data_IF_739226465138
#
_entry.id   IF_739226465138
#
_cell.length_a   1.000
_cell.length_b   1.000
_cell.length_c   1.000
_cell.angle_alpha   90.00
_cell.angle_beta   90.00
_cell.angle_gamma   90.00
#
_symmetry.space_group_name_H-M   'P 1'
#
loop_
_entity.id
_entity.type
_entity.pdbx_description
1 polymer ?
#
# COMPACT_ATOMS: atom_id res chain seq x y z
N UNK A 1 -7.77 11.31 5.14
CA UNK A 1 -9.07 11.50 5.36
C UNK A 1 -10.13 10.29 4.81
N UNK A 2 -9.37 9.63 3.10
CA UNK A 2 -10.20 8.59 2.58
C UNK A 2 -10.83 7.26 3.97
N UNK A 3 -9.77 7.11 5.16
CA UNK A 3 -10.18 5.46 5.55
C UNK A 3 -10.97 6.01 6.54
N UNK A 4 -10.83 7.57 7.33
CA UNK A 4 -11.81 7.64 8.10
C UNK A 4 -13.29 7.41 7.43
N UNK A 5 -13.69 8.21 6.12
CA UNK A 5 -14.95 8.03 5.06
C UNK A 5 -15.22 6.48 5.04
N UNK A 6 -14.12 5.82 5.04
CA UNK A 6 -14.64 3.84 4.64
C UNK A 6 -15.07 3.47 6.00
N UNK A 7 -14.36 3.31 7.29
CA UNK A 7 -15.02 3.15 8.22
C UNK A 7 -15.81 4.01 8.60
N UNK A 8 -16.54 5.13 8.47
CA UNK A 8 -17.76 5.44 8.31
C UNK A 8 -18.64 5.42 8.22
N UNK A 9 -18.23 4.69 6.97
CA UNK A 9 -19.37 4.29 5.36
C UNK A 9 -19.67 2.80 5.92
N UNK A 10 -19.11 1.90 6.16
CA UNK A 10 -18.73 0.70 7.02
C UNK A 10 -19.71 0.32 8.24
N UNK A 11 -19.47 1.32 9.24
CA UNK A 11 -20.19 1.43 10.52
C UNK A 11 -21.21 2.14 10.03
N UNK A 12 -21.77 2.99 9.72
CA UNK A 12 -22.85 3.33 8.93
C UNK A 12 -24.42 2.49 8.96
N UNK A 13 -23.36 1.74 7.58
CA UNK A 13 -24.32 0.71 6.87
C UNK A 13 -24.75 -0.53 8.00
N UNK A 14 -23.25 -1.22 8.47
CA UNK A 14 -23.69 -2.39 9.50
C UNK A 14 -25.00 -1.67 10.54
N UNK A 15 -24.80 -0.57 10.95
CA UNK A 15 -25.83 0.26 12.14
C UNK A 15 -27.63 0.25 11.57
N UNK A 16 -26.94 0.99 9.98
CA UNK A 16 -28.34 0.85 9.20
C UNK A 16 -29.29 -0.51 9.01
N UNK A 17 -28.26 -1.44 8.33
CA UNK A 17 -29.03 -2.77 8.16
C UNK A 17 -29.56 -3.64 8.95
N UNK A 18 -28.99 -3.29 10.46
CA UNK A 18 -30.06 -4.14 11.68
C UNK A 18 -31.52 -3.60 11.51
N UNK A 19 -31.97 -2.31 11.50
CA UNK A 19 -33.13 -2.06 11.79
C UNK A 19 -33.87 -2.65 10.57
N UNK A 20 -32.88 -2.30 9.41
CA UNK A 20 -33.91 -2.95 8.22
C UNK A 20 -33.95 -4.35 7.81
N UNK A 21 -33.34 -5.19 8.56
CA UNK A 21 -33.48 -6.67 8.50
C UNK A 21 -34.40 -7.26 9.03
N UNK A 22 -34.79 -6.08 10.67
CA UNK A 22 -35.78 -6.15 11.37
C UNK A 22 -37.46 -6.18 11.12
N UNK A 23 -37.52 -5.28 10.13
CA UNK A 23 -38.21 -4.68 9.26
C UNK A 23 -38.76 -5.47 8.13
N UNK A 24 -37.99 -5.73 7.68
CA UNK A 24 -38.31 -7.32 6.37
C UNK A 24 -38.50 -8.39 7.40
N UNK A 25 -37.87 -9.14 8.22
CA UNK A 25 -38.70 -9.83 9.30
C UNK A 25 -40.37 -10.01 9.57
N UNK A 26 -40.67 -8.70 9.53
CA UNK A 26 -42.07 -8.53 10.21
C UNK A 26 -42.79 -8.43 8.53
N UNK A 27 -42.08 -7.49 7.37
CA UNK A 27 -43.29 -7.15 6.70
C UNK A 27 -42.96 -7.48 5.43
N UNK A 28 -42.07 -8.91 5.42
CA UNK A 28 -42.56 -10.06 4.02
C UNK A 28 -43.66 -11.02 3.97
N UNK A 29 -44.19 -11.19 3.04
CA UNK A 29 -45.52 -11.95 2.95
C UNK A 29 -44.92 -13.00 3.06
N UNK A 30 -46.17 -14.13 3.55
CA UNK A 30 -45.59 -15.58 3.95
C UNK A 30 -46.05 -15.95 2.38
N UNK A 31 -46.34 -15.37 1.48
CA UNK A 31 -47.41 -16.11 0.43
C UNK A 31 -46.38 -16.60 -0.65
N UNK A 32 -44.89 -16.64 -0.56
CA UNK A 32 -44.18 -17.92 -1.37
C UNK A 32 -43.50 -18.92 -1.25
N UNK A 33 -45.10 -19.56 -0.75
CA UNK A 33 -44.82 -21.31 0.23
C UNK A 33 -43.69 -21.78 0.94
N UNK A 34 -43.09 -21.09 1.39
CA UNK A 34 -42.10 -21.66 2.14
C UNK A 34 -41.37 -20.67 3.08
N UNK A 35 -41.45 -21.17 4.48
CA UNK A 35 -40.93 -20.04 5.66
C UNK A 35 -39.29 -19.58 5.40
N UNK A 36 -38.78 -20.30 4.43
CA UNK A 36 -37.38 -20.38 4.12
C UNK A 36 -37.07 -19.35 3.14
N UNK A 37 -37.84 -18.49 2.69
CA UNK A 37 -38.03 -17.07 1.95
C UNK A 37 -37.36 -16.53 2.09
N UNK A 38 -38.11 -15.83 3.80
CA UNK A 38 -37.92 -14.68 4.50
C UNK A 38 -36.62 -15.28 5.38
N UNK A 39 -36.28 -16.61 5.78
CA UNK A 39 -34.99 -17.09 6.28
C UNK A 39 -33.69 -16.80 5.67
N UNK A 40 -34.09 -17.14 4.22
CA UNK A 40 -33.07 -16.66 3.07
C UNK A 40 -32.91 -15.28 3.13
N UNK A 41 -33.61 -14.65 3.53
CA UNK A 41 -33.43 -12.88 2.89
C UNK A 41 -33.14 -11.89 4.38
N UNK A 42 -33.08 -12.76 5.43
CA UNK A 42 -32.78 -12.76 6.90
C UNK A 42 -31.50 -12.88 7.21
N UNK A 43 -31.20 -14.19 6.68
CA UNK A 43 -29.56 -14.92 6.71
C UNK A 43 -28.71 -13.85 5.53
N UNK A 44 -29.00 -13.23 4.54
CA UNK A 44 -28.27 -12.90 3.39
C UNK A 44 -27.49 -11.41 4.23
N UNK A 45 -28.37 -10.50 4.81
CA UNK A 45 -28.72 -9.89 5.81
C UNK A 45 -27.58 -9.78 6.68
N UNK A 46 -28.05 -10.85 7.90
CA UNK A 46 -26.84 -11.29 8.90
C UNK A 46 -25.42 -11.22 8.21
N UNK A 47 -25.25 -12.31 6.85
CA UNK A 47 -23.99 -12.39 6.34
C UNK A 47 -23.34 -10.63 5.57
N UNK A 48 -24.36 -10.19 5.13
CA UNK A 48 -23.89 -8.77 4.92
C UNK A 48 -23.27 -7.56 5.94
N UNK A 49 -24.15 -7.95 6.90
CA UNK A 49 -24.09 -7.39 8.53
C UNK A 49 -22.35 -7.84 8.91
N UNK A 50 -22.30 -9.08 9.05
CA UNK A 50 -21.58 -9.35 9.61
C UNK A 50 -20.05 -9.00 8.74
N UNK A 51 -20.08 -9.17 7.39
CA UNK A 51 -19.26 -8.75 6.04
C UNK A 51 -18.67 -7.01 6.40
N UNK A 52 -19.72 -5.84 6.86
CA UNK A 52 -19.29 -5.43 6.93
C UNK A 52 -18.77 -4.54 8.77
N UNK A 53 -19.09 -5.37 9.36
CA UNK A 53 -18.13 -5.66 10.77
C UNK A 53 -16.82 -5.67 10.94
N UNK A 54 -16.47 -6.83 10.36
CA UNK A 54 -15.58 -7.62 9.80
C UNK A 54 -14.83 -6.59 8.94
N UNK A 55 -15.08 -6.12 7.63
CA UNK A 55 -14.56 -5.09 7.23
C UNK A 55 -14.17 -3.77 7.77
N UNK A 56 -14.88 -3.16 8.57
CA UNK A 56 -14.35 -2.17 9.16
C UNK A 56 -13.46 -2.49 10.49
N UNK A 57 -13.60 -3.83 11.41
CA UNK A 57 -12.61 -4.28 12.11
C UNK A 57 -11.38 -4.55 11.36
N UNK A 58 -11.46 -5.34 10.60
CA UNK A 58 -10.05 -5.06 9.24
C UNK A 58 -9.28 -4.66 9.05
N UNK A 59 -10.14 -3.02 8.26
CA UNK A 59 -10.05 -1.62 8.44
C UNK A 59 -9.85 -0.55 9.18
N UNK A 60 -9.93 -0.96 10.44
CA UNK A 60 -9.18 -0.74 11.36
C UNK A 60 -7.81 -0.73 11.59
N UNK A 61 -7.60 -1.88 11.51
CA UNK A 61 -6.00 -3.06 12.04
C UNK A 61 -4.73 -2.84 10.79
N UNK A 62 -5.46 -2.38 9.33
CA UNK A 62 -4.85 -1.90 8.13
C UNK A 62 -4.48 -4.02 7.52
N UNK A 63 -5.20 -4.65 8.03
CA UNK A 63 -5.17 -6.32 7.34
C UNK A 63 -4.86 -6.27 6.16
N UNK A 64 -4.53 -6.46 5.03
CA UNK A 64 -4.81 -7.00 3.98
C UNK A 64 -5.87 -8.31 3.45
N UNK A 65 -6.10 -8.94 5.02
CA UNK A 65 -7.33 -9.78 5.02
C UNK A 65 -9.09 -8.74 4.58
N UNK A 66 -8.60 -7.14 4.86
CA UNK A 66 -9.74 -6.44 4.35
C UNK A 66 -10.08 -6.71 2.64
N UNK A 67 -8.79 -6.85 2.01
CA UNK A 67 -9.29 -6.99 0.51
C UNK A 67 -10.34 -7.50 0.16
N UNK A 68 -10.25 -9.21 0.49
CA UNK A 68 -11.05 -10.25 -0.38
C UNK A 68 -12.38 -9.91 0.70
N UNK A 69 -12.50 -9.37 1.58
CA UNK A 69 -13.90 -9.29 2.60
C UNK A 69 -14.98 -7.91 1.60
N UNK A 70 -13.76 -6.94 1.17
CA UNK A 70 -14.50 -5.56 0.71
C UNK A 70 -14.76 -5.89 -0.41
N UNK A 71 -14.25 -6.75 -1.23
CA UNK A 71 -14.35 -7.06 -2.29
C UNK A 71 -15.61 -7.89 -2.83
N UNK A 72 -15.77 -9.24 -1.80
CA UNK A 72 -17.30 -10.04 -1.64
C UNK A 72 -18.04 -9.32 -0.82
N UNK A 73 -17.99 -8.62 0.07
CA UNK A 73 -18.98 -7.19 0.26
C UNK A 73 -19.68 -6.52 -0.69
N UNK A 74 -18.55 -5.92 -1.44
CA UNK A 74 -19.44 -5.05 -2.74
C UNK A 74 -20.12 -5.97 -3.90
N UNK A 75 -19.95 -7.40 -4.14
CA UNK A 75 -20.04 -8.08 -5.01
C UNK A 75 -21.61 -8.53 -4.21
N UNK A 76 -21.84 -8.57 -2.53
CA UNK A 76 -23.04 -8.72 -2.12
C UNK A 76 -24.14 -7.94 -2.58
N UNK A 77 -23.69 -6.73 -2.07
CA UNK A 77 -24.66 -5.54 -2.55
C UNK A 77 -24.99 -5.42 -3.58
N UNK A 78 -24.04 -5.61 -5.10
CA UNK A 78 -24.60 -5.38 -6.12
C UNK A 78 -25.66 -6.71 -6.08
N UNK A 79 -25.66 -8.31 -5.77
CA UNK A 79 -26.82 -8.80 -5.87
C UNK A 79 -28.03 -8.78 -5.42
N UNK A 80 -27.75 -7.95 -4.10
CA UNK A 80 -28.34 -7.15 -3.34
C UNK A 80 -29.78 -5.88 -4.18
N UNK A 81 -29.10 -5.19 -4.71
CA UNK A 81 -29.58 -4.32 -5.64
C UNK A 81 -30.12 -5.24 -6.86
N UNK A 82 -30.35 -5.88 -7.40
CA UNK A 82 -30.40 -7.30 -8.32
C UNK A 82 -31.15 -8.12 -8.10
N UNK A 83 -31.52 -8.15 -6.86
CA UNK A 83 -32.51 -8.98 -6.55
C UNK A 83 -33.62 -8.18 -6.25
N UNK A 84 -33.73 -7.41 -5.28
CA UNK A 84 -34.30 -5.91 -4.78
C UNK A 84 -35.43 -5.49 -6.15
N UNK A 85 -34.22 -5.13 -7.41
CA UNK A 85 -35.33 -4.20 -8.20
C UNK A 85 -35.91 -5.52 -8.94
N UNK A 86 -35.63 -6.30 -9.03
CA UNK A 86 -36.01 -7.71 -9.15
C UNK A 86 -37.48 -8.16 -9.15
N UNK A 87 -37.62 -8.65 -7.71
CA UNK A 87 -38.05 -8.97 -7.20
C UNK A 87 -39.42 -7.72 -6.63
N UNK A 88 -39.10 -6.30 -6.70
CA UNK A 88 -40.18 -5.14 -6.83
C UNK A 88 -40.29 -4.49 -8.07
N UNK A 89 -40.22 -5.67 -9.17
CA UNK A 89 -40.58 -4.84 -10.29
C UNK A 89 -42.11 -4.78 -11.06
N UNK A 90 -42.77 -5.82 -10.16
CA UNK A 90 -44.37 -5.57 -10.37
C UNK A 90 -45.38 -5.04 -9.50
N UNK A 91 -43.96 -4.72 -8.15
CA UNK A 91 -45.21 -3.99 -6.85
C UNK A 91 -44.36 -2.41 -7.64
N UNK A 92 -45.73 -1.42 -6.48
CA UNK A 92 -45.85 0.20 -6.73
C UNK A 92 -45.02 0.38 -5.81
N UNK A 93 -43.86 -0.03 -5.48
CA UNK A 93 -42.68 0.55 -4.44
C UNK A 93 -41.52 0.30 -5.26
N UNK A 94 -41.24 -0.45 -6.96
CA UNK A 94 -40.12 -0.47 -7.95
C UNK A 94 -39.50 1.00 -7.64
N UNK A 95 -39.84 1.71 -7.78
CA UNK A 95 -39.04 2.95 -7.67
C UNK A 95 -38.41 3.55 -6.68
N UNK A 96 -38.99 3.14 -5.62
CA UNK A 96 -38.37 2.99 -4.37
C UNK A 96 -37.19 1.65 -4.39
N UNK A 97 -36.88 0.94 -4.53
CA UNK A 97 -36.15 -0.20 -4.61
C UNK A 97 -35.20 0.19 -6.00
N UNK A 98 -35.64 0.34 -7.29
CA UNK A 98 -34.46 1.10 -8.01
C UNK A 98 -33.40 2.60 -7.68
N UNK A 99 -34.71 3.49 -6.50
CA UNK A 99 -33.57 4.81 -6.11
C UNK A 99 -32.31 3.78 -4.77
N UNK A 100 -32.95 2.74 -4.26
CA UNK A 100 -32.04 2.89 -3.22
C UNK A 100 -30.87 1.81 -4.04
N UNK A 101 -31.12 1.38 -5.09
CA UNK A 101 -30.00 0.51 -6.00
C UNK A 101 -29.12 1.12 -6.34
N UNK A 102 -29.70 2.52 -7.11
CA UNK A 102 -29.28 3.58 -7.70
C UNK A 102 -27.96 4.52 -6.57
N UNK A 103 -28.91 5.05 -5.53
CA UNK A 103 -28.31 6.05 -4.73
C UNK A 103 -27.59 5.24 -3.34
N UNK A 104 -27.97 4.26 -2.86
CA UNK A 104 -27.39 3.52 -2.27
C UNK A 104 -26.40 2.54 -2.33
N UNK A 105 -27.12 1.20 -2.95
CA UNK A 105 -26.36 0.05 -2.58
C UNK A 105 -24.87 -0.06 -3.91
N UNK A 106 -25.19 0.09 -5.09
CA UNK A 106 -24.18 0.62 -5.77
C UNK A 106 -23.26 1.43 -5.88
N UNK A 107 -23.81 2.73 -5.16
CA UNK A 107 -22.51 3.81 -4.77
C UNK A 107 -22.06 2.79 -3.74
N UNK A 108 -22.31 2.10 -2.65
CA UNK A 108 -21.54 2.09 -1.36
C UNK A 108 -20.60 0.91 -1.74
N UNK A 109 -20.94 -0.34 -2.81
CA UNK A 109 -20.72 -1.21 -3.66
C UNK A 109 -19.30 -0.33 -4.27
N UNK A 110 -19.23 0.36 -5.25
CA UNK A 110 -18.06 1.03 -6.06
C UNK A 110 -17.07 2.02 -4.67
N UNK A 111 -17.18 2.03 -3.37
CA UNK A 111 -16.53 2.49 -2.52
C UNK A 111 -16.22 1.42 -2.33
N UNK A 112 -16.94 0.32 -1.64
CA UNK A 112 -16.10 -0.97 -1.11
C UNK A 112 -15.12 -1.67 -2.24
N UNK A 113 -15.20 -1.27 -3.22
CA UNK A 113 -14.27 -1.88 -4.60
C UNK A 113 -13.23 -1.05 -4.81
N UNK A 114 -12.93 0.24 -4.92
CA UNK A 114 -12.12 1.50 -4.91
C UNK A 114 -11.34 1.53 -3.29
N UNK A 115 -11.81 1.30 -2.84
CA UNK A 115 -11.12 1.03 -0.99
C UNK A 115 -10.29 -0.01 -1.46
N UNK A 116 -10.59 -1.46 -1.85
CA UNK A 116 -10.01 -2.94 -1.78
C UNK A 116 -9.23 -2.56 -2.69
N UNK A 117 -9.20 -1.78 -4.33
CA UNK A 117 -7.85 -1.56 -4.82
C UNK A 117 -6.98 -0.48 -4.35
N UNK A 118 -7.29 0.41 -3.88
CA UNK A 118 -6.64 1.32 -3.10
C UNK A 118 -6.09 0.70 -2.01
N UNK A 119 -6.22 -0.02 -1.27
CA UNK A 119 -5.41 -0.96 -0.51
C UNK A 119 -4.42 -1.86 -1.05
N UNK A 120 -4.48 -2.42 -1.98
CA UNK A 120 -3.94 -2.70 -3.00
C UNK A 120 -2.58 -1.75 -3.85
N UNK A 121 -3.26 -1.01 -4.09
CA UNK A 121 -2.45 0.73 -4.88
C UNK A 121 -1.59 1.50 -3.65
N UNK A 122 -1.84 1.58 -2.58
CA UNK A 122 -1.12 2.36 -1.78
C UNK A 122 0.72 2.64 -1.62
N UNK A 123 0.58 2.72 -3.26
CA UNK A 123 2.24 2.94 -3.77
C UNK A 123 2.80 3.78 -3.27
N UNK A 124 4.47 3.70 -2.68
CA UNK A 124 5.48 4.38 -2.44
C UNK A 124 5.38 6.03 -3.65
N UNK A 125 5.42 7.07 -3.10
CA UNK A 125 5.71 7.80 -4.04
C UNK A 125 7.25 7.96 -4.75
N UNK A 126 6.61 7.99 -5.92
CA UNK A 126 7.52 7.32 -7.47
C UNK A 126 8.06 8.65 -7.64
N UNK A 127 9.40 8.81 -7.75
CA UNK A 127 9.83 10.32 -8.88
C UNK A 127 11.46 9.50 -9.02
N UNK A 128 11.97 10.38 -10.03
CA UNK A 128 13.09 9.88 -10.57
C UNK A 128 14.17 10.93 -9.41
N UNK A 129 15.51 9.98 -8.69
CA UNK A 129 16.31 10.64 -8.96
C UNK A 129 16.96 11.95 -9.34
N UNK A 130 16.26 13.38 -8.54
CA UNK A 130 17.11 14.54 -9.24
C UNK A 130 18.70 14.48 -8.54
N UNK A 131 19.12 15.68 -9.81
CA UNK A 131 20.68 16.49 -8.97
C UNK A 131 20.76 16.18 -8.15
N UNK A 132 19.68 17.44 -7.22
CA UNK A 132 19.98 17.47 -5.66
C UNK A 132 19.79 16.08 -4.63
N UNK A 133 19.25 15.18 -5.55
CA UNK A 133 19.19 13.68 -4.25
C UNK A 133 20.74 13.32 -4.45
N UNK A 134 21.34 13.48 -5.91
CA UNK A 134 22.58 12.85 -6.23
C UNK A 134 23.39 13.87 -4.87
N UNK A 135 23.76 14.85 -5.27
CA UNK A 135 24.52 15.57 -4.63
C UNK A 135 24.22 15.84 -2.54
N UNK A 136 22.47 15.76 -2.40
CA UNK A 136 22.32 15.11 -0.84
C UNK A 136 23.01 13.75 -0.55
N UNK A 137 23.27 12.85 -1.41
CA UNK A 137 23.86 11.58 -1.39
C UNK A 137 25.43 11.36 -1.02
N UNK A 138 26.16 12.49 -2.06
CA UNK A 138 27.49 12.45 -1.58
C UNK A 138 27.82 12.89 -0.20
N UNK A 139 27.13 14.37 -0.11
CA UNK A 139 27.53 14.77 1.40
C UNK A 139 26.81 13.52 2.64
N UNK A 140 27.88 13.20 3.30
CA UNK A 140 27.84 12.58 4.44
C UNK A 140 26.87 12.76 5.10
N UNK A 141 26.59 14.04 6.01
CA UNK A 141 26.06 14.36 6.97
C UNK A 141 24.26 13.98 6.41
N UNK A 142 23.72 13.79 5.44
CA UNK A 142 22.79 13.53 5.33
C UNK A 142 22.49 11.84 5.36
N UNK A 143 23.52 10.93 5.81
CA UNK A 143 23.60 9.57 5.81
C UNK A 143 23.51 9.40 7.16
N UNK A 144 24.16 10.36 7.80
CA UNK A 144 24.32 10.26 9.57
C UNK A 144 23.21 10.47 9.93
N UNK A 145 22.26 11.39 9.96
CA UNK A 145 21.36 12.40 10.41
C UNK A 145 19.86 11.03 9.44
N UNK A 146 20.00 10.28 8.88
CA UNK A 146 19.04 9.45 8.30
C UNK A 146 19.12 8.43 9.03
N UNK A 147 20.48 7.74 9.27
CA UNK A 147 20.50 6.63 10.36
C UNK A 147 19.95 6.72 11.75
N UNK A 148 20.03 7.87 11.90
CA UNK A 148 19.45 8.04 13.71
C UNK A 148 17.99 8.17 13.76
N UNK A 149 17.27 8.38 12.73
CA UNK A 149 15.96 8.34 12.63
C UNK A 149 15.34 6.89 13.19
N UNK A 150 13.92 6.61 13.61
CA UNK A 150 13.46 7.84 14.18
C UNK A 150 13.72 8.39 15.51
N UNK A 151 14.10 10.13 15.41
CA UNK A 151 14.84 10.72 16.63
C UNK A 151 14.28 11.95 16.73
N UNK A 152 14.45 12.29 17.86
CA UNK A 152 14.10 13.90 17.88
C UNK A 152 15.25 14.78 17.64
N UNK A 153 15.45 16.11 16.90
CA UNK A 153 16.58 17.23 16.68
C UNK A 153 17.47 16.99 17.65
N UNK A 154 17.36 17.13 18.65
CA UNK A 154 18.45 17.02 19.75
C UNK A 154 19.12 15.39 20.15
N UNK A 155 18.04 14.66 19.77
CA UNK A 155 19.04 13.32 20.51
C UNK A 155 19.52 12.66 18.63
N UNK A 156 19.33 13.27 17.81
CA UNK A 156 20.24 13.13 16.35
C UNK A 156 21.49 13.98 16.79
N UNK A 157 21.55 15.03 16.93
CA UNK A 157 22.84 16.13 16.93
C UNK A 157 23.67 15.13 18.15
N UNK A 158 23.50 14.82 19.40
CA UNK A 158 24.06 14.24 20.15
C UNK A 158 24.47 13.04 19.69
N UNK A 159 24.05 12.47 18.81
CA UNK A 159 24.65 10.40 18.11
C UNK A 159 25.65 10.79 16.91
N UNK A 160 25.17 12.22 16.58
CA UNK A 160 25.27 12.29 14.93
C UNK A 160 27.19 13.11 15.21
N UNK A 161 27.16 13.65 16.57
CA UNK A 161 27.98 14.89 16.73
C UNK A 161 27.76 15.91 15.72
N UNK A 162 26.92 16.09 15.23
CA UNK A 162 26.82 17.48 14.91
C UNK A 162 26.13 18.94 15.13
N UNK A 163 26.73 19.91 14.74
CA UNK A 163 25.97 21.12 15.28
C UNK A 163 24.24 20.86 15.49
N UNK A 164 23.51 21.48 16.24
CA UNK A 164 22.19 21.48 16.01
C UNK A 164 21.65 22.46 15.12
N UNK A 165 22.04 23.55 14.73
CA UNK A 165 22.08 24.27 13.46
C UNK A 165 22.16 23.85 12.36
N UNK A 166 22.96 22.25 11.87
CA UNK A 166 23.08 22.40 11.03
C UNK A 166 22.87 21.25 10.59
N UNK A 167 21.92 20.37 11.78
CA UNK A 167 21.25 18.99 11.81
C UNK A 167 19.57 19.37 11.22
N UNK A 168 19.16 20.61 12.00
CA UNK A 168 18.16 21.66 11.58
C UNK A 168 18.03 22.03 9.93
N UNK A 169 18.86 22.34 9.89
CA UNK A 169 19.36 22.85 8.39
C UNK A 169 18.90 21.17 7.53
N UNK A 170 19.89 20.31 7.81
CA UNK A 170 19.80 18.94 6.84
C UNK A 170 18.34 17.90 7.00
N UNK A 171 17.74 18.47 8.37
CA UNK A 171 16.71 17.70 8.36
C UNK A 171 15.39 18.58 7.70
N UNK A 172 15.60 20.20 7.78
CA UNK A 172 14.60 20.64 6.78
C UNK A 172 14.82 20.34 5.02
N UNK A 173 16.20 20.52 4.60
CA UNK A 173 16.79 19.87 3.40
C UNK A 173 16.03 18.42 3.20
N UNK A 174 16.34 17.37 3.77
CA UNK A 174 15.06 16.64 3.77
C UNK A 174 14.05 15.74 3.74
N UNK A 175 13.34 17.28 4.78
CA UNK A 175 11.79 17.40 4.32
C UNK A 175 11.24 17.93 3.15
N UNK A 176 11.85 19.24 2.61
CA UNK A 176 11.98 19.71 1.15
C UNK A 176 11.61 18.88 0.27
N UNK A 177 13.18 17.97 0.28
CA UNK A 177 12.89 16.60 -0.22
C UNK A 177 12.00 15.28 -0.43
N UNK A 178 11.25 15.64 0.71
CA UNK A 178 10.09 14.45 0.98
C UNK A 178 10.90 13.26 1.38
N UNK A 179 12.24 13.44 1.88
CA UNK A 179 12.85 11.91 2.93
C UNK A 179 12.33 11.54 4.26
N UNK A 180 12.50 12.81 5.15
CA UNK A 180 11.90 13.08 6.29
C UNK A 180 10.19 13.61 6.52
N UNK A 181 9.68 13.28 7.52
CA UNK A 181 8.77 14.11 8.05
C UNK A 181 8.39 13.81 9.74
N UNK A 182 8.50 15.00 10.29
CA UNK A 182 8.06 14.88 11.57
C UNK A 182 6.27 15.03 12.19
N UNK A 183 6.96 14.03 13.28
CA UNK A 183 5.45 14.04 13.91
C UNK A 183 4.96 14.35 14.67
N UNK A 184 3.46 14.12 14.86
CA UNK A 184 2.74 15.34 15.98
C UNK A 184 3.68 15.22 17.52
N UNK A 185 4.17 14.54 17.93
CA UNK A 185 5.24 14.52 18.94
C UNK A 185 6.35 15.24 18.71
N UNK A 186 6.71 15.78 17.55
CA UNK A 186 8.35 16.57 17.06
C UNK A 186 8.90 15.17 16.70
N UNK A 187 9.09 14.38 16.78
CA UNK A 187 10.06 13.22 16.14
C UNK A 187 10.07 12.94 14.76
N UNK A 188 11.11 12.85 14.22
CA UNK A 188 11.58 12.92 12.69
C UNK A 188 11.63 11.64 12.60
N UNK A 189 10.77 10.90 11.39
CA UNK A 189 10.47 9.67 11.09
C UNK A 189 10.91 9.59 9.25
N UNK A 190 11.87 8.83 8.85
CA UNK A 190 11.81 8.32 7.49
C UNK A 190 10.56 8.20 6.77
N UNK A 191 10.58 8.77 5.47
CA UNK A 191 10.14 8.64 4.75
C UNK A 191 10.40 7.43 3.14
N UNK A 192 9.48 6.15 3.62
CA UNK A 192 10.35 5.61 2.43
C UNK A 192 9.57 5.64 0.94
N UNK A 193 10.85 5.98 0.10
CA UNK A 193 10.54 6.38 -1.07
C UNK A 193 10.93 5.18 -2.18
N UNK A 194 9.99 5.23 -3.55
CA UNK A 194 10.16 4.68 -4.79
C UNK A 194 11.03 5.11 -5.69
N UNK A 195 12.15 5.47 -5.60
CA UNK A 195 13.48 6.72 -6.66
C UNK A 195 13.49 5.61 -7.59
N UNK A 196 13.27 6.37 -8.77
CA UNK A 196 13.50 5.80 -10.13
C UNK A 196 15.07 5.85 -10.54
N UNK A 197 15.75 5.04 -11.39
CA UNK A 197 16.64 5.71 -11.64
C UNK A 197 16.39 6.82 -13.06
N UNK A 198 17.66 7.78 -12.88
CA UNK A 198 17.44 9.09 -13.48
C UNK A 198 18.15 8.37 -14.94
N UNK A 199 17.58 8.60 -15.81
CA UNK A 199 18.33 8.19 -17.30
C UNK A 199 19.37 9.12 -17.46
N UNK A 200 20.25 8.77 -18.05
CA UNK A 200 21.63 9.83 -18.55
C UNK A 200 20.72 10.69 -19.82
N UNK A 201 20.21 10.79 -20.61
CA UNK A 201 19.70 10.52 -21.81
C UNK A 201 18.76 12.03 -21.52
N UNK A 202 18.09 11.94 -20.40
CA UNK A 202 17.28 13.28 -19.42
C UNK A 202 17.72 14.65 -19.56
N UNK A 203 19.52 14.38 -19.94
CA UNK A 203 20.22 15.60 -19.19
C UNK A 203 21.88 15.90 -20.24
N UNK A 204 21.58 16.99 -19.93
CA UNK A 204 23.11 17.47 -21.02
C UNK A 204 24.63 18.01 -20.56
N UNK A 205 25.32 17.80 -20.77
CA UNK A 205 26.65 18.34 -20.85
C UNK A 205 27.47 17.12 -19.67
N UNK A 206 27.58 18.74 -18.30
CA UNK A 206 27.94 18.44 -17.42
C UNK A 206 27.26 17.45 -16.55
N UNK A 207 25.62 17.73 -16.45
CA UNK A 207 24.67 17.07 -15.86
C UNK A 207 24.78 15.21 -16.24
N UNK A 208 24.77 15.40 -17.69
CA UNK A 208 24.69 13.70 -17.70
C UNK A 208 25.71 12.80 -17.49
N UNK A 209 27.07 13.59 -17.05
CA UNK A 209 28.44 12.72 -16.78
C UNK A 209 28.03 12.44 -15.10
N UNK A 210 27.43 13.86 -14.31
CA UNK A 210 27.36 13.32 -12.99
C UNK A 210 26.27 12.05 -13.20
N UNK A 211 25.72 12.76 -13.45
CA UNK A 211 24.43 11.16 -13.52
C UNK A 211 25.09 9.73 -13.65
N UNK A 212 25.65 9.76 -15.01
CA UNK A 212 26.53 8.67 -15.51
C UNK A 212 27.56 7.92 -14.40
N UNK A 213 28.19 9.07 -13.71
CA UNK A 213 28.93 8.35 -12.32
C UNK A 213 28.79 8.07 -11.66
N UNK A 214 27.32 8.93 -10.83
CA UNK A 214 26.45 8.45 -10.04
C UNK A 214 25.81 7.02 -10.54
N UNK A 215 25.10 6.48 -11.14
CA UNK A 215 24.94 5.20 -11.90
C UNK A 215 26.06 4.18 -11.58
N UNK A 216 26.94 4.59 -12.23
CA UNK A 216 28.57 3.45 -11.98
C UNK A 216 28.63 3.45 -10.41
N UNK A 217 28.88 4.47 -9.74
CA UNK A 217 29.15 4.36 -8.47
C UNK A 217 28.09 3.64 -7.70
N UNK A 218 26.51 3.61 -7.98
CA UNK A 218 25.67 3.08 -7.66
C UNK A 218 25.87 1.39 -7.98
N UNK A 219 25.96 0.84 -9.02
CA UNK A 219 26.64 -0.63 -9.46
C UNK A 219 27.31 -1.23 -8.93
N UNK A 220 28.73 -0.49 -9.28
CA UNK A 220 29.85 -0.99 -8.54
C UNK A 220 29.65 -1.12 -6.62
N UNK A 221 28.55 0.01 -6.12
CA UNK A 221 28.66 -0.20 -4.60
C UNK A 221 27.32 -2.01 -4.14
N UNK A 222 26.52 -2.05 -5.10
CA UNK A 222 25.64 -3.19 -4.89
C UNK A 222 26.35 -4.72 -5.42
N UNK A 223 27.28 -4.48 -6.20
CA UNK A 223 28.43 -5.20 -6.69
C UNK A 223 29.17 -5.75 -5.55
N UNK A 224 29.39 -4.52 -5.11
CA UNK A 224 30.36 -4.85 -3.68
C UNK A 224 29.67 -5.81 -2.40
N UNK A 225 28.84 -4.84 -2.74
CA UNK A 225 27.50 -5.34 -1.34
C UNK A 225 27.41 -7.05 -1.66
N UNK A 226 26.47 -6.96 -2.69
CA UNK A 226 26.76 -8.87 -2.96
C UNK A 226 27.32 -9.60 -3.03
N UNK A 227 28.94 -9.49 -3.40
CA UNK A 227 30.47 -10.40 -2.84
C UNK A 227 30.01 -10.61 -1.41
N UNK A 228 29.96 -9.33 -0.73
CA UNK A 228 30.43 -8.88 0.67
C UNK A 228 28.87 -9.76 1.14
N UNK A 229 27.85 -9.57 0.89
CA UNK A 229 26.68 -10.71 1.20
C UNK A 229 27.07 -12.38 1.16
N UNK A 230 27.48 -12.57 -0.31
CA UNK A 230 28.24 -13.75 -0.87
C UNK A 230 29.49 -14.43 0.33
N UNK A 231 30.29 -13.87 0.55
CA UNK A 231 31.24 -14.23 1.49
C UNK A 231 30.89 -14.49 2.75
N UNK A 232 29.67 -13.87 3.70
CA UNK A 232 29.39 -13.74 4.94
C UNK A 232 27.86 -14.96 5.12
N UNK A 233 27.49 -15.47 3.71
CA UNK A 233 26.25 -15.81 3.49
C UNK A 233 26.29 -16.67 4.99
N UNK A 234 26.85 -17.41 5.23
CA UNK A 234 26.91 -18.65 6.28
C UNK A 234 26.48 -17.82 7.83
N UNK A 235 26.68 -16.43 8.10
CA UNK A 235 26.54 -15.92 9.39
C UNK A 235 25.19 -15.30 9.86
N UNK A 236 24.14 -15.53 8.25
CA UNK A 236 23.26 -14.84 8.50
C UNK A 236 22.05 -15.53 9.12
N UNK A 237 22.29 -16.82 9.17
CA UNK A 237 21.31 -18.04 10.10
C UNK A 237 20.05 -17.73 9.16
N UNK A 238 18.59 -17.53 10.18
CA UNK A 238 17.53 -17.40 9.41
C UNK A 238 17.35 -16.04 8.90
N UNK A 239 18.02 -15.39 8.59
CA UNK A 239 17.65 -13.77 7.43
C UNK A 239 18.42 -13.76 6.24
N UNK A 240 18.92 -15.08 5.97
CA UNK A 240 19.33 -14.65 4.48
C UNK A 240 18.34 -15.96 3.47
N UNK A 241 17.99 -15.60 2.35
CA UNK A 241 17.33 -16.18 1.37
C UNK A 241 17.80 -15.87 -0.22
N UNK A 242 17.77 -16.79 -1.04
CA UNK A 242 18.41 -16.40 -2.59
C UNK A 242 17.05 -17.32 -2.97
N UNK A 243 16.53 -16.37 -4.58
CA UNK A 243 16.35 -17.18 -5.55
C UNK A 243 17.00 -17.00 -6.93
N UNK A 244 16.97 -17.87 -7.74
CA UNK A 244 17.63 -17.61 -8.98
C UNK A 244 16.52 -18.25 -10.04
N UNK A 245 15.55 -17.71 -11.21
CA UNK A 245 14.60 -18.24 -12.24
C UNK A 245 15.29 -17.38 -13.70
N UNK A 246 14.39 -18.31 -14.46
CA UNK A 246 14.37 -17.90 -16.30
C UNK A 246 13.24 -17.61 -16.07
N UNK A 247 12.58 -16.49 -17.16
CA UNK A 247 11.42 -16.78 -18.11
C UNK A 247 11.61 -16.20 -19.10
N UNK A 248 10.42 -15.96 -19.88
CA UNK A 248 10.29 -15.02 -21.14
C UNK A 248 8.85 -15.21 -21.23
N UNK A 249 9.15 -13.48 -21.39
CA UNK A 249 7.98 -12.16 -21.43
C UNK A 249 8.33 -11.33 -22.42
N UNK A 250 7.01 -11.37 -22.85
CA UNK A 250 7.30 -9.97 -23.68
C UNK A 250 7.13 -8.37 -22.61
N UNK A 251 7.48 -7.29 -23.48
CA UNK A 251 7.55 -6.12 -22.78
C UNK A 251 6.24 -5.72 -21.31
N UNK A 252 5.17 -6.06 -21.98
CA UNK A 252 4.27 -5.40 -21.51
C UNK A 252 3.70 -6.29 -20.20
N UNK A 253 4.19 -7.54 -20.39
CA UNK A 253 4.09 -8.47 -19.00
C UNK A 253 5.13 -8.65 -18.06
N UNK A 254 6.39 -7.90 -18.93
CA UNK A 254 7.78 -7.68 -17.85
C UNK A 254 7.16 -6.31 -17.25
N UNK A 255 6.78 -5.46 -17.67
CA UNK A 255 6.05 -4.06 -17.01
C UNK A 255 4.91 -4.45 -15.98
N UNK A 256 4.14 -5.39 -15.66
CA UNK A 256 3.56 -6.26 -15.01
C UNK A 256 3.94 -6.81 -13.77
N UNK A 257 5.08 -7.73 -14.19
CA UNK A 257 5.91 -8.05 -12.62
C UNK A 257 6.80 -7.34 -12.07
N UNK A 258 7.26 -6.20 -13.05
CA UNK A 258 7.90 -4.88 -12.38
C UNK A 258 6.79 -4.74 -11.05
N UNK A 259 5.11 -4.12 -11.53
CA UNK A 259 4.45 -3.40 -10.77
C UNK A 259 4.04 -4.07 -9.83
N UNK A 260 4.01 -4.89 -10.02
CA UNK A 260 3.19 -6.37 -8.79
C UNK A 260 4.51 -6.84 -7.91
N UNK A 261 5.57 -6.51 -8.46
CA UNK A 261 6.89 -6.89 -7.29
C UNK A 261 7.04 -5.66 -6.10
N UNK A 262 7.05 -4.28 -6.90
CA UNK A 262 7.22 -3.29 -5.88
C UNK A 262 6.26 -3.20 -5.28
N UNK A 263 4.91 -3.52 -5.33
CA UNK A 263 3.83 -3.40 -4.71
C UNK A 263 3.71 -4.59 -3.55
N UNK A 264 4.44 -5.45 -4.14
CA UNK A 264 4.69 -6.67 -3.03
C UNK A 264 6.01 -6.01 -2.05
N UNK A 265 6.90 -5.29 -2.06
CA UNK A 265 7.71 -4.69 -1.74
C UNK A 265 7.04 -3.45 -1.01
N UNK A 266 6.83 -3.16 -1.40
CA UNK A 266 5.99 -1.77 -0.52
C UNK A 266 5.24 -2.28 0.47
N UNK A 267 4.47 -2.91 0.16
CA UNK A 267 3.28 -3.56 1.64
C UNK A 267 4.51 -4.14 2.63
N UNK A 268 5.14 -4.29 2.57
CA UNK A 268 6.52 -4.91 3.96
C UNK A 268 6.82 -3.76 4.51
N UNK A 269 7.74 -2.35 3.50
CA UNK A 269 7.79 -1.88 4.20
C UNK A 269 6.99 -0.46 5.08
N UNK A 270 5.85 -0.65 4.17
CA UNK A 270 4.58 0.12 5.14
C UNK A 270 3.96 -0.98 6.43
N UNK A 271 4.23 -2.07 6.67
CA UNK A 271 3.88 -2.88 7.63
C UNK A 271 3.42 -2.54 8.79
N UNK A 272 4.54 -2.20 9.19
CA UNK A 272 4.57 -1.27 10.66
C UNK A 272 5.36 0.45 10.37
N UNK A 273 4.73 1.26 11.64
CA UNK A 273 5.19 2.81 11.34
C UNK A 273 6.37 2.82 12.31
N UNK A 274 6.70 1.59 13.12
CA UNK A 274 7.74 1.85 14.20
C UNK A 274 8.14 0.71 14.28
N UNK A 275 9.68 0.67 14.46
CA UNK A 275 10.55 -0.51 14.84
C UNK A 275 10.02 -1.32 16.01
N UNK A 276 9.81 -2.48 15.99
CA UNK A 276 9.88 -3.49 16.55
C UNK A 276 10.90 -4.26 17.39
N UNK A 277 10.74 -4.63 18.46
CA UNK A 277 11.76 -5.54 19.08
C UNK A 277 12.51 -6.48 18.67
N UNK A 278 13.57 -6.68 17.60
CA UNK A 278 14.19 -7.64 17.22
C UNK A 278 13.87 -7.84 15.61
N UNK A 279 13.40 -6.66 15.52
CA UNK A 279 13.68 -6.34 14.15
C UNK A 279 15.29 -5.90 13.37
N UNK A 280 15.40 -6.75 12.19
CA UNK A 280 16.69 -6.28 11.74
C UNK A 280 16.36 -5.64 10.31
N UNK A 281 16.96 -4.53 9.93
CA UNK A 281 17.09 -4.20 8.59
C UNK A 281 17.68 -4.78 7.71
N UNK A 282 16.76 -5.27 6.70
CA UNK A 282 17.12 -6.14 5.32
C UNK A 282 17.14 -5.00 4.12
N UNK A 283 18.48 -5.26 3.49
CA UNK A 283 18.60 -5.23 2.00
C UNK A 283 17.89 -5.80 0.81
N UNK A 284 16.84 -5.24 0.21
CA UNK A 284 15.71 -5.89 -0.57
C UNK A 284 16.67 -5.46 -1.96
N UNK A 285 16.68 -6.15 -2.89
CA UNK A 285 16.92 -5.75 -4.70
C UNK A 285 16.50 -6.60 -5.16
N UNK A 286 15.84 -6.06 -6.47
CA UNK A 286 15.30 -6.31 -7.83
C UNK A 286 15.94 -6.59 -8.69
N UNK A 287 16.17 -7.07 -9.34
CA UNK A 287 17.09 -6.99 -10.78
C UNK A 287 16.62 -8.26 -11.51
N UNK A 288 16.12 -7.55 -12.71
CA UNK A 288 15.42 -8.14 -13.84
C UNK A 288 16.32 -7.67 -15.43
N UNK A 289 17.21 -8.50 -15.85
CA UNK A 289 17.86 -8.49 -17.09
C UNK A 289 18.09 -9.58 -18.25
N UNK A 290 17.67 -8.88 -19.54
CA UNK A 290 18.27 -10.23 -20.75
C UNK A 290 19.72 -10.81 -20.43
N UNK A 291 19.73 -12.22 -20.20
CA UNK A 291 21.18 -12.76 -19.93
C UNK A 291 21.76 -12.38 -21.01
N UNK A 292 23.68 -12.23 -21.09
CA UNK A 292 24.45 -12.05 -21.85
C UNK A 292 24.23 -12.73 -22.88
N UNK A 293 24.48 -12.54 -24.24
CA UNK A 293 24.99 -13.56 -25.49
C UNK A 293 25.75 -14.50 -25.38
N UNK A 294 27.02 -13.83 -24.44
CA UNK A 294 28.20 -14.49 -23.85
C UNK A 294 28.62 -14.55 -22.35
N UNK A 295 28.40 -15.73 -21.71
CA UNK A 295 28.83 -15.16 -19.89
C UNK A 295 30.27 -14.50 -19.87
N UNK A 296 29.73 -12.93 -19.32
CA UNK A 296 31.47 -12.10 -19.20
C UNK A 296 32.46 -13.44 -18.19
N UNK A 297 33.41 -13.19 -18.67
CA UNK A 297 34.93 -14.23 -17.58
C UNK A 297 34.79 -13.13 -16.48
#
# INVERSE_FOLDING_TARGET
MIRRILLTVLAGAAVLLVPWTVYLAHTLPDRYDTGQWRAAWVGFDVALLFCFAAGAWLGTRRRRAAVPLLSATAAMLCCDAWFDVMLGWTSPERWTSVALAVFVEIPVAVVLAFAARRLLGDALPRRSVTLRDIAMREDPRYQRVTRELPAGTEEIARRTGLGRAEVIECLKTLQDNGFVRRDRKGTWIAIPQDLREPKPDDYDGADRERVTAFLDAKYANEVALLSWAAAHRDEFGPWSTAQRTSTRLTEEEFRELDAEYRELITRYCRRRRRPAAGEKELSVRFYAFPPPEAIPA
#
